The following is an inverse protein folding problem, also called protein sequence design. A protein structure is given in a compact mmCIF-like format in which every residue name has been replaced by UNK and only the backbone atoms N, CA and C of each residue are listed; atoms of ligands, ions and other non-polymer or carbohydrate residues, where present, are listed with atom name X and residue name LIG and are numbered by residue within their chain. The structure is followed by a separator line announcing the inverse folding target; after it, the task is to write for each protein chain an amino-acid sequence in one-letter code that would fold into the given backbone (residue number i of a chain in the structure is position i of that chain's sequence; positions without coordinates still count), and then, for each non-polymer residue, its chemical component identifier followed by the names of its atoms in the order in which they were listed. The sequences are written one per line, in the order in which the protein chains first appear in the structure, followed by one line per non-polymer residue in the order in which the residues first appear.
data_IF_059333273775
#
_entry.id   IF_059333273775
#
_cell.length_a   1.000
_cell.length_b   1.000
_cell.length_c   1.000
_cell.angle_alpha   90.00
_cell.angle_beta   90.00
_cell.angle_gamma   90.00
#
_symmetry.space_group_name_H-M   'P 1'
#
loop_
_entity.id
_entity.type
_entity.pdbx_description
1 polymer ?
#
# COMPACT_ATOMS: atom_id res chain seq x y z
N UNK A 1 -37.29 26.71 -3.07
CA UNK A 1 -38.18 27.63 -2.03
C UNK A 1 -39.12 26.33 -1.28
N UNK A 2 -39.39 26.72 -0.17
CA UNK A 2 -40.29 25.66 0.71
C UNK A 2 -41.01 26.73 1.22
N UNK A 3 -42.70 26.59 1.19
CA UNK A 3 -43.15 27.68 1.81
C UNK A 3 -43.84 27.11 2.75
N UNK A 4 -44.17 27.83 4.15
CA UNK A 4 -44.92 26.65 5.20
C UNK A 4 -46.12 28.31 5.70
N UNK A 5 -47.02 27.47 5.23
CA UNK A 5 -48.43 28.14 6.49
C UNK A 5 -48.36 28.38 7.85
N UNK A 6 -48.21 29.26 8.12
CA UNK A 6 -48.04 29.38 9.69
C UNK A 6 -49.35 29.57 10.56
N UNK A 7 -50.65 30.25 9.51
CA UNK A 7 -51.75 30.24 10.09
C UNK A 7 -52.41 31.46 9.28
N UNK A 8 -53.79 31.37 9.65
CA UNK A 8 -54.16 32.90 8.47
C UNK A 8 -56.03 33.06 9.97
N UNK A 9 -55.80 33.93 10.63
CA UNK A 9 -54.54 34.56 10.87
C UNK A 9 -53.61 34.01 11.81
N UNK A 10 -52.53 33.76 12.16
CA UNK A 10 -51.50 33.54 12.79
C UNK A 10 -51.97 34.43 14.32
N UNK A 11 -51.66 33.36 15.20
CA UNK A 11 -52.43 34.33 16.56
C UNK A 11 -51.38 34.65 17.81
N UNK A 12 -51.49 36.21 18.53
CA UNK A 12 -50.23 36.30 18.97
C UNK A 12 -49.61 35.11 20.01
N UNK A 13 -47.94 34.82 19.80
CA UNK A 13 -47.66 34.13 20.55
C UNK A 13 -46.52 33.17 19.72
N UNK A 14 -45.54 32.62 20.59
CA UNK A 14 -44.48 31.97 19.62
C UNK A 14 -44.81 30.58 18.89
N UNK A 15 -44.46 30.24 18.41
CA UNK A 15 -44.10 28.61 17.50
C UNK A 15 -43.20 28.58 16.94
N UNK A 16 -42.58 27.50 16.56
CA UNK A 16 -41.40 26.44 16.38
C UNK A 16 -41.85 25.48 14.82
N UNK A 17 -40.67 26.03 13.81
CA UNK A 17 -41.33 25.15 12.21
C UNK A 17 -39.74 23.87 12.20
N UNK A 18 -40.06 22.73 12.25
CA UNK A 18 -38.79 21.77 12.09
C UNK A 18 -38.96 21.44 10.36
N UNK A 19 -37.63 21.91 9.82
CA UNK A 19 -37.85 21.31 8.34
C UNK A 19 -36.46 20.72 8.60
N UNK A 20 -36.46 19.24 7.58
CA UNK A 20 -35.53 18.61 7.76
C UNK A 20 -34.97 18.25 6.13
N UNK A 21 -33.62 18.80 5.68
CA UNK A 21 -33.60 18.55 4.56
C UNK A 21 -32.92 17.73 4.38
N UNK A 22 -32.72 17.11 2.68
CA UNK A 22 -31.72 16.09 2.41
C UNK A 22 -31.03 16.59 1.27
N UNK A 23 -29.84 16.67 1.82
CA UNK A 23 -28.89 17.58 -0.04
C UNK A 23 -28.73 16.27 -0.17
N UNK A 24 -28.72 16.94 -1.59
CA UNK A 24 -28.07 15.69 -2.60
C UNK A 24 -27.42 17.04 -3.59
N UNK A 25 -26.52 16.06 -4.22
CA UNK A 25 -25.49 16.96 -5.28
C UNK A 25 -25.17 18.63 -4.73
N UNK A 26 -24.78 18.32 -3.60
CA UNK A 26 -23.82 19.34 -3.13
C UNK A 26 -22.34 19.08 -3.78
N UNK A 27 -21.91 20.52 -4.62
CA UNK A 27 -20.63 20.64 -5.20
C UNK A 27 -18.86 20.42 -4.96
N UNK A 28 -18.60 19.88 -5.59
CA UNK A 28 -17.27 19.67 -4.79
C UNK A 28 -16.58 21.03 -4.30
N UNK A 29 -17.18 22.30 -4.75
CA UNK A 29 -16.14 23.46 -4.68
C UNK A 29 -17.23 23.92 -3.16
N UNK A 30 -18.66 23.82 -2.93
CA UNK A 30 -19.46 24.25 -1.59
C UNK A 30 -18.53 23.78 -0.58
N UNK A 31 -18.43 24.90 0.29
CA UNK A 31 -17.62 24.55 1.72
C UNK A 31 -18.85 25.35 2.87
N UNK A 32 -20.10 25.56 2.53
CA UNK A 32 -21.16 25.68 3.48
C UNK A 32 -22.31 26.33 2.66
N UNK A 33 -23.24 25.52 3.12
CA UNK A 33 -24.81 26.21 2.80
C UNK A 33 -25.48 27.39 3.61
N UNK A 34 -26.02 27.91 2.74
CA UNK A 34 -26.81 29.39 3.02
C UNK A 34 -28.09 28.72 3.00
N UNK A 35 -29.48 28.72 4.29
CA UNK A 35 -30.51 29.23 4.08
C UNK A 35 -30.72 30.40 4.67
N UNK A 36 -31.49 30.58 3.48
CA UNK A 36 -32.53 32.02 3.83
C UNK A 36 -33.71 31.97 4.38
N UNK A 37 -33.78 32.52 5.69
CA UNK A 37 -34.95 32.48 6.17
C UNK A 37 -36.05 33.82 6.39
N UNK A 38 -37.44 33.85 5.94
CA UNK A 38 -38.41 34.80 6.11
C UNK A 38 -39.54 34.65 6.07
N UNK A 39 -40.19 35.78 6.52
CA UNK A 39 -41.84 35.63 7.17
C UNK A 39 -42.64 36.57 6.10
N UNK A 40 -43.43 36.21 5.57
CA UNK A 40 -44.21 37.40 4.98
C UNK A 40 -45.87 37.44 5.16
N UNK A 41 -45.95 38.49 5.60
CA UNK A 41 -47.81 38.76 6.27
C UNK A 41 -48.27 40.18 5.22
N UNK A 42 -49.56 39.30 4.93
CA UNK A 42 -50.49 40.79 4.74
C UNK A 42 -50.76 42.05 5.31
N UNK A 43 -50.47 41.94 6.29
CA UNK A 43 -51.05 42.80 8.06
C UNK A 43 -49.77 43.96 7.71
N UNK A 44 -49.94 45.13 7.73
CA UNK A 44 -48.39 46.34 7.18
C UNK A 44 -47.39 46.08 8.18
N UNK A 45 -46.67 45.63 8.28
CA UNK A 45 -45.16 45.48 9.45
C UNK A 45 -44.45 47.04 9.64
N UNK A 46 -44.69 47.04 11.42
CA UNK A 46 -44.28 48.30 11.79
C UNK A 46 -42.66 47.99 11.63
N UNK A 47 -42.32 46.77 11.64
CA UNK A 47 -40.53 46.66 11.74
C UNK A 47 -40.10 45.63 11.62
N UNK A 48 -40.22 45.64 9.76
CA UNK A 48 -39.96 44.35 9.05
C UNK A 48 -38.57 43.88 9.09
N UNK A 49 -38.35 42.24 9.42
CA UNK A 49 -37.49 41.17 9.64
C UNK A 49 -36.53 41.48 8.20
N UNK A 50 -35.57 41.18 8.05
CA UNK A 50 -34.78 40.72 6.99
C UNK A 50 -34.49 39.60 6.52
N UNK A 51 -34.33 39.10 5.66
CA UNK A 51 -33.74 38.13 5.54
C UNK A 51 -32.93 37.27 6.37
N UNK A 52 -32.85 36.68 7.39
CA UNK A 52 -32.17 35.33 8.85
C UNK A 52 -31.32 34.50 7.69
N UNK A 53 -30.07 34.93 7.23
CA UNK A 53 -29.09 33.80 6.48
C UNK A 53 -28.86 32.65 7.95
N UNK A 54 -29.18 31.42 7.85
CA UNK A 54 -28.54 30.07 9.00
C UNK A 54 -27.66 29.36 7.70
N UNK A 55 -26.57 29.04 8.03
CA UNK A 55 -25.39 27.97 7.77
C UNK A 55 -25.27 27.00 8.06
N UNK A 56 -24.83 25.58 6.85
CA UNK A 56 -24.32 24.91 7.18
C UNK A 56 -23.26 24.36 6.59
N UNK A 57 -22.15 23.95 7.72
CA UNK A 57 -20.39 23.22 6.89
C UNK A 57 -20.82 21.97 6.51
N UNK A 58 -20.67 22.19 5.01
CA UNK A 58 -20.11 21.17 4.28
C UNK A 58 -18.89 20.60 4.75
N UNK A 59 -18.69 19.33 5.27
CA UNK A 59 -18.02 18.31 5.21
C UNK A 59 -17.88 16.87 4.60
N UNK A 60 -16.67 16.97 3.70
CA UNK A 60 -16.53 15.81 2.61
C UNK A 60 -15.84 14.67 3.45
N UNK A 61 -15.92 13.52 3.44
CA UNK A 61 -15.12 12.62 4.22
C UNK A 61 -15.79 11.34 3.05
N UNK A 62 -14.01 10.97 2.76
CA UNK A 62 -13.65 9.53 1.98
C UNK A 62 -12.64 8.83 3.09
N UNK A 63 -12.81 8.25 2.84
CA UNK A 63 -12.38 6.65 3.39
C UNK A 63 -11.49 5.51 2.49
N UNK A 64 -9.95 6.25 2.60
CA UNK A 64 -9.79 4.97 1.75
C UNK A 64 -8.59 4.25 2.36
N UNK A 65 -8.79 2.60 1.84
CA UNK A 65 -7.86 1.68 2.06
C UNK A 65 -7.46 1.40 1.27
N UNK A 66 -6.25 0.44 1.47
CA UNK A 66 -5.24 -0.04 0.71
C UNK A 66 -5.49 -1.67 0.97
N UNK A 67 -5.55 -2.48 0.06
CA UNK A 67 -4.57 -4.30 0.57
C UNK A 67 -4.32 -4.54 -0.55
N UNK A 68 -2.81 -5.33 -0.09
CA UNK A 68 -1.82 -5.73 -0.81
C UNK A 68 -1.61 -7.62 -0.42
N UNK A 69 -1.43 -7.97 -1.64
CA UNK A 69 -1.01 -9.03 -2.05
C UNK A 69 0.01 -9.07 -3.01
N UNK A 70 0.87 -10.35 -2.40
CA UNK A 70 2.02 -11.35 -3.07
C UNK A 70 1.52 -12.65 -3.74
N UNK A 71 1.92 -12.51 -5.16
CA UNK A 71 2.08 -14.14 -5.59
C UNK A 71 3.25 -14.74 -6.74
N UNK A 72 4.16 -15.51 -5.93
CA UNK A 72 3.84 -16.33 -4.70
C UNK A 72 3.51 -15.79 -3.22
N UNK A 73 3.25 -16.17 -2.58
CA UNK A 73 2.94 -15.34 -1.32
C UNK A 73 4.10 -15.73 -0.61
N UNK A 74 4.78 -17.13 -0.71
CA UNK A 74 6.08 -17.67 -0.09
C UNK A 74 7.30 -17.92 -1.45
N UNK A 75 8.13 -17.53 -0.88
CA UNK A 75 9.50 -17.99 -2.06
C UNK A 75 10.59 -18.47 -0.94
N UNK A 76 11.09 -19.93 -1.85
CA UNK A 76 11.96 -20.42 -1.28
C UNK A 76 13.37 -20.34 -1.27
N UNK A 77 14.53 -19.76 -0.64
CA UNK A 77 15.82 -19.58 -1.15
C UNK A 77 16.31 -20.95 -1.12
N UNK A 78 17.24 -20.96 -2.42
CA UNK A 78 17.95 -22.12 -2.41
C UNK A 78 18.51 -22.51 -3.85
N UNK A 79 19.61 -22.12 -4.55
CA UNK A 79 20.12 -22.23 -5.78
C UNK A 79 21.89 -22.43 -5.96
N UNK A 80 22.22 -22.88 -6.53
CA UNK A 80 23.86 -22.82 -6.73
C UNK A 80 23.89 -21.23 -7.34
N UNK A 81 25.30 -20.68 -6.39
CA UNK A 81 25.21 -19.02 -6.90
C UNK A 81 25.69 -18.80 -8.30
N UNK A 82 25.04 -18.12 -9.22
CA UNK A 82 25.61 -17.86 -10.36
C UNK A 82 26.45 -16.53 -10.38
N UNK A 83 27.75 -17.03 -10.63
CA UNK A 83 28.80 -16.06 -10.64
C UNK A 83 28.42 -15.30 -11.59
N UNK A 84 27.67 -15.39 -12.34
CA UNK A 84 27.69 -13.99 -14.05
C UNK A 84 26.12 -14.02 -13.78
N UNK A 85 25.40 -13.05 -14.08
CA UNK A 85 24.29 -13.15 -14.58
C UNK A 85 23.82 -12.20 -15.73
N UNK A 86 23.53 -12.70 -16.90
CA UNK A 86 23.20 -12.55 -18.11
C UNK A 86 21.99 -11.97 -18.52
N UNK A 87 20.58 -12.30 -17.98
CA UNK A 87 19.31 -12.41 -17.98
C UNK A 87 18.69 -12.17 -16.70
N UNK A 88 17.34 -11.69 -17.21
CA UNK A 88 16.62 -11.21 -15.99
C UNK A 88 16.13 -12.36 -14.99
N UNK A 89 15.91 -13.58 -15.53
CA UNK A 89 15.48 -14.39 -15.15
C UNK A 89 16.57 -15.81 -14.04
N UNK A 90 17.74 -15.20 -14.43
CA UNK A 90 19.17 -15.57 -13.36
C UNK A 90 18.92 -14.95 -12.51
N UNK A 91 18.30 -14.00 -12.02
CA UNK A 91 18.22 -13.30 -10.72
C UNK A 91 18.00 -14.08 -9.62
N UNK A 92 16.47 -14.44 -10.41
CA UNK A 92 15.90 -15.41 -9.22
C UNK A 92 14.46 -15.36 -9.49
N UNK A 93 13.32 -15.84 -8.71
CA UNK A 93 12.04 -16.13 -9.05
C UNK A 93 11.03 -14.81 -8.89
N UNK A 94 10.17 -14.55 -9.62
CA UNK A 94 9.59 -13.48 -10.07
C UNK A 94 8.64 -13.48 -9.08
N UNK A 95 8.20 -12.10 -8.67
CA UNK A 95 7.25 -11.69 -7.72
C UNK A 95 6.33 -10.93 -7.92
N UNK A 96 4.76 -11.03 -8.19
CA UNK A 96 4.01 -9.54 -8.28
C UNK A 96 3.56 -9.67 -7.22
N UNK A 97 3.86 -7.77 -6.45
CA UNK A 97 2.97 -7.77 -5.97
C UNK A 97 1.68 -6.59 -6.43
N UNK A 98 0.82 -7.13 -6.04
CA UNK A 98 -0.83 -6.42 -6.59
C UNK A 98 -1.30 -5.55 -5.44
N UNK A 99 -1.88 -3.85 -5.33
CA UNK A 99 -2.17 -3.55 -4.21
C UNK A 99 -3.70 -2.68 -4.77
N UNK A 100 -4.81 -3.16 -4.17
CA UNK A 100 -5.53 -2.76 -4.41
C UNK A 100 -6.22 -1.30 -3.57
N UNK A 101 -6.77 -0.95 -3.86
CA UNK A 101 -7.13 0.93 -3.60
C UNK A 101 -8.72 0.62 -3.16
N UNK A 102 -9.31 1.08 -2.30
CA UNK A 102 -10.71 1.31 -1.88
C UNK A 102 -10.96 2.44 -1.50
N UNK A 103 -12.12 2.78 -1.85
CA UNK A 103 -12.76 3.99 -1.11
C UNK A 103 -14.05 3.49 -0.12
N UNK A 104 -14.20 3.12 0.89
CA UNK A 104 -15.42 3.18 2.01
C UNK A 104 -16.32 4.35 1.99
N UNK A 105 -15.83 5.35 1.79
CA UNK A 105 -16.12 6.92 2.46
C UNK A 105 -17.33 7.24 1.22
N UNK A 106 -18.22 8.05 1.51
CA UNK A 106 -19.41 8.47 0.71
C UNK A 106 -18.67 9.74 -0.03
N UNK A 107 -17.93 10.23 0.10
CA UNK A 107 -17.41 11.26 -1.04
C UNK A 107 -16.12 10.46 -1.62
N UNK A 108 -16.39 10.68 -3.13
CA UNK A 108 -15.77 10.23 -4.15
C UNK A 108 -13.98 11.01 -3.97
N UNK A 109 -13.66 10.40 -4.42
CA UNK A 109 -11.57 10.98 -4.50
C UNK A 109 -11.36 10.91 -5.94
N UNK A 110 -10.85 12.08 -6.89
CA UNK A 110 -10.57 11.83 -8.06
C UNK A 110 -9.85 11.98 -8.21
N UNK A 111 -8.58 12.02 -7.31
CA UNK A 111 -7.31 12.38 -7.87
C UNK A 111 -6.53 11.34 -6.49
N UNK A 112 -5.76 10.56 -6.63
CA UNK A 112 -4.43 9.81 -5.24
C UNK A 112 -3.26 9.59 -5.58
N UNK A 113 -2.60 10.02 -4.90
CA UNK A 113 -1.13 9.14 -4.97
C UNK A 113 -0.77 8.61 -4.03
N UNK A 114 -0.32 7.72 -4.85
CA UNK A 114 0.10 6.33 -3.59
C UNK A 114 1.87 6.28 -3.49
N UNK A 115 2.38 6.99 -2.73
CA UNK A 115 3.37 6.33 -1.95
C UNK A 115 4.23 5.12 -1.81
N UNK A 116 4.86 4.33 -2.37
CA UNK A 116 5.57 3.15 -1.97
C UNK A 116 7.33 3.38 -1.59
N UNK A 117 7.52 2.35 -0.07
CA UNK A 117 8.46 2.31 0.06
C UNK A 117 9.41 1.63 -0.11
N UNK A 118 10.52 0.83 -0.81
CA UNK A 118 10.75 -0.64 -1.47
C UNK A 118 12.04 -0.72 -1.27
N UNK A 119 11.90 -2.23 -0.23
CA UNK A 119 13.26 -2.48 0.31
C UNK A 119 13.69 -3.35 -0.58
N UNK A 120 14.92 -2.72 -0.89
CA UNK A 120 15.89 -3.45 -2.10
C UNK A 120 17.37 -4.32 -1.32
N UNK A 121 17.29 -3.93 -0.24
CA UNK A 121 18.86 -4.18 0.25
C UNK A 121 18.26 -4.08 1.82
N UNK A 122 19.19 -5.49 2.46
CA UNK A 122 19.54 -4.96 4.09
C UNK A 122 20.19 -4.62 4.58
N UNK A 123 19.88 -3.91 5.28
CA UNK A 123 20.61 -3.06 6.22
C UNK A 123 21.39 -2.89 7.51
N UNK A 124 22.55 -3.27 7.50
CA UNK A 124 22.96 -3.40 9.35
C UNK A 124 24.65 -2.34 9.16
N UNK A 125 24.97 -1.61 9.78
CA UNK A 125 26.17 -1.07 10.46
C UNK A 125 26.66 -1.25 11.84
N UNK A 126 27.82 -1.39 11.78
CA UNK A 126 28.90 -1.66 13.00
C UNK A 126 28.52 -3.29 13.56
N UNK A 127 27.50 -4.25 12.42
CA UNK A 127 29.03 -5.24 11.92
C UNK A 127 28.91 -7.06 11.63
N UNK A 128 27.68 -7.03 10.59
CA UNK A 128 27.76 -6.91 9.52
C UNK A 128 26.63 -7.94 8.29
N UNK A 129 25.88 -7.71 7.68
CA UNK A 129 25.77 -7.40 6.43
C UNK A 129 25.69 -6.14 5.75
N UNK A 130 26.77 -5.81 4.99
CA UNK A 130 26.61 -4.78 3.83
C UNK A 130 26.06 -5.56 2.52
N UNK A 131 25.24 -5.40 1.73
CA UNK A 131 24.97 -6.06 0.60
C UNK A 131 24.30 -6.85 0.16
N UNK A 132 23.58 -7.61 0.98
CA UNK A 132 23.09 -8.81 0.41
C UNK A 132 21.13 -8.12 -0.05
N UNK A 133 20.93 -8.16 -1.62
CA UNK A 133 20.38 -7.52 -2.13
C UNK A 133 18.87 -8.12 -1.63
N UNK A 134 17.41 -8.10 -1.97
CA UNK A 134 16.09 -8.43 -1.15
C UNK A 134 15.55 -8.37 -2.32
N UNK A 135 15.00 -7.42 -3.12
CA UNK A 135 13.99 -7.17 -3.83
C UNK A 135 14.78 -6.44 -5.40
N UNK A 136 14.52 -7.12 -6.40
CA UNK A 136 15.01 -6.46 -7.62
C UNK A 136 13.44 -5.69 -8.30
N UNK A 137 13.55 -4.73 -8.51
CA UNK A 137 12.77 -3.77 -9.39
C UNK A 137 12.91 -4.02 -10.89
N UNK A 138 11.93 -5.75 -11.44
CA UNK A 138 12.45 -5.64 -12.58
C UNK A 138 11.59 -4.95 -14.07
N UNK A 139 10.32 -4.61 -13.99
CA UNK A 139 9.95 -3.54 -14.58
C UNK A 139 8.69 -2.26 -13.89
N UNK A 140 8.92 -1.18 -14.82
CA UNK A 140 8.44 -0.20 -13.77
C UNK A 140 7.06 -0.51 -13.23
N UNK A 141 7.09 -0.14 -11.91
CA UNK A 141 5.54 -0.70 -11.79
C UNK A 141 3.86 0.17 -12.30
N UNK A 142 2.93 -0.54 -12.63
CA UNK A 142 1.98 -0.25 -13.67
C UNK A 142 0.52 0.02 -12.43
N UNK A 143 -0.25 1.03 -12.90
CA UNK A 143 -1.76 1.24 -12.64
C UNK A 143 -2.50 0.42 -13.52
N UNK A 144 -3.59 -0.20 -12.87
CA UNK A 144 -4.55 -0.76 -14.00
C UNK A 144 -5.63 0.22 -13.39
N UNK A 145 -5.64 1.22 -14.74
CA UNK A 145 -6.56 2.60 -15.08
C UNK A 145 -5.61 3.70 -15.49
N UNK A 146 -6.45 4.43 -15.08
CA UNK A 146 -6.02 6.29 -15.58
C UNK A 146 -4.81 6.52 -14.35
N UNK A 147 -3.14 6.62 -14.89
CA UNK A 147 -2.12 6.50 -14.07
C UNK A 147 -1.11 6.65 -14.51
N UNK A 148 0.09 6.79 -13.81
CA UNK A 148 1.28 6.53 -13.88
C UNK A 148 1.91 6.37 -12.92
N UNK A 149 3.08 5.69 -12.56
CA UNK A 149 3.94 5.46 -11.54
C UNK A 149 5.40 6.59 -11.80
N UNK A 150 5.86 6.94 -11.27
CA UNK A 150 7.42 7.99 -11.30
C UNK A 150 8.34 7.61 -10.26
N UNK A 151 9.33 7.43 -11.11
CA UNK A 151 10.22 6.59 -10.46
C UNK A 151 11.74 6.96 -11.14
N UNK A 152 13.04 7.28 -10.55
CA UNK A 152 14.21 7.32 -10.96
C UNK A 152 14.33 6.11 -12.01
N UNK A 153 14.91 6.49 -13.40
CA UNK A 153 15.37 5.07 -14.24
C UNK A 153 16.20 4.12 -13.63
N UNK A 154 17.24 4.86 -12.54
CA UNK A 154 18.36 3.86 -11.81
C UNK A 154 17.94 3.40 -10.81
N UNK A 155 16.24 3.24 -10.69
CA UNK A 155 15.58 2.04 -9.80
C UNK A 155 15.18 1.22 -10.19
N UNK A 156 15.16 0.91 -11.40
CA UNK A 156 14.29 -0.38 -12.34
C UNK A 156 15.39 -0.80 -13.30
N UNK A 157 15.68 -2.23 -13.32
CA UNK A 157 16.58 -3.02 -14.12
C UNK A 157 17.96 -2.66 -14.14
N UNK A 158 18.37 -2.08 -12.77
CA UNK A 158 19.54 -1.59 -12.13
C UNK A 158 20.71 -2.52 -12.93
N UNK A 159 20.46 -3.60 -13.56
CA UNK A 159 21.82 -3.80 -13.92
C UNK A 159 21.34 -4.14 -15.61
N UNK A 160 20.51 -3.78 -16.23
CA UNK A 160 20.34 -3.39 -17.59
C UNK A 160 20.15 -4.76 -18.53
N UNK A 161 19.83 -5.38 -17.61
CA UNK A 161 19.64 -6.87 -18.18
C UNK A 161 18.24 -7.23 -19.35
N UNK A 162 18.96 -8.02 -19.95
CA UNK A 162 17.59 -8.52 -21.32
C UNK A 162 17.01 -9.52 -20.48
N UNK A 163 15.68 -9.93 -21.28
CA UNK A 163 14.77 -10.74 -21.16
C UNK A 163 15.17 -11.71 -21.92
N UNK A 164 15.60 -13.18 -21.73
CA UNK A 164 16.26 -14.39 -22.63
C UNK A 164 15.24 -14.53 -23.53
N UNK A 165 15.83 -14.84 -24.71
CA UNK A 165 15.37 -14.84 -26.42
C UNK A 165 14.73 -16.00 -25.88
N UNK A 166 12.94 -16.34 -26.32
CA UNK A 166 12.61 -17.48 -26.47
C UNK A 166 12.41 -17.93 -24.93
N UNK A 167 12.31 -17.65 -24.11
CA UNK A 167 12.05 -17.35 -22.85
C UNK A 167 10.42 -17.08 -21.86
N UNK A 168 9.32 -17.66 -22.13
CA UNK A 168 8.22 -17.60 -21.81
C UNK A 168 8.44 -17.82 -20.20
N UNK A 169 8.05 -16.79 -19.22
CA UNK A 169 7.78 -16.70 -18.08
C UNK A 169 6.42 -17.29 -17.90
N UNK A 170 6.68 -18.19 -16.96
CA UNK A 170 5.40 -19.13 -16.43
C UNK A 170 4.59 -18.18 -15.92
N UNK A 171 3.10 -17.92 -16.53
CA UNK A 171 1.82 -17.29 -15.97
C UNK A 171 1.98 -17.24 -14.51
N UNK A 172 1.71 -15.91 -13.71
CA UNK A 172 2.38 -16.01 -12.03
C UNK A 172 1.00 -16.69 -11.49
N UNK A 173 0.02 -16.61 -12.39
CA UNK A 173 -1.14 -17.14 -12.14
C UNK A 173 -1.32 -19.01 -11.96
N UNK A 174 -0.04 -19.68 -12.57
CA UNK A 174 0.06 -20.84 -12.75
C UNK A 174 0.92 -21.39 -11.08
N UNK A 175 1.42 -20.07 -11.00
CA UNK A 175 3.11 -20.26 -9.88
C UNK A 175 1.83 -20.65 -8.37
N UNK A 176 0.77 -20.19 -8.89
CA UNK A 176 0.14 -20.43 -7.04
C UNK A 176 -0.58 -21.94 -7.36
N UNK A 177 -0.55 -22.77 -8.29
CA UNK A 177 -1.50 -23.82 -8.12
C UNK A 177 -0.60 -25.14 -8.32
N UNK A 178 0.60 -25.35 -8.75
CA UNK A 178 1.14 -26.30 -9.01
C UNK A 178 2.49 -26.77 -8.62
N UNK A 179 3.28 -26.13 -7.16
CA UNK A 179 4.42 -26.70 -6.65
C UNK A 179 3.33 -27.58 -4.74
N UNK A 180 3.39 -28.63 -4.75
CA UNK A 180 3.25 -29.18 -3.74
C UNK A 180 4.37 -28.29 -2.23
N UNK A 181 3.36 -27.71 -1.65
CA UNK A 181 4.34 -27.04 -0.26
C UNK A 181 5.07 -28.31 0.19
N UNK A 182 6.13 -28.43 0.37
CA UNK A 182 7.47 -28.69 0.97
C UNK A 182 7.41 -28.17 2.61
N UNK A 183 6.33 -29.01 3.36
CA UNK A 183 6.06 -28.43 4.91
C UNK A 183 8.10 -28.42 5.16
N UNK A 184 8.39 -27.83 6.02
CA UNK A 184 9.76 -27.52 6.74
C UNK A 184 9.98 -29.15 7.37
N UNK A 185 8.90 -29.71 7.52
CA UNK A 185 9.13 -30.97 8.10
C UNK A 185 9.61 -32.10 7.37
N UNK A 186 10.05 -31.72 6.39
CA UNK A 186 10.52 -32.92 4.74
C UNK A 186 12.09 -32.53 4.89
N UNK A 187 12.71 -31.49 5.62
CA UNK A 187 14.10 -31.41 5.89
C UNK A 187 14.88 -32.16 6.93
N UNK A 188 15.32 -33.01 6.83
CA UNK A 188 16.16 -34.27 7.76
C UNK A 188 17.28 -33.75 8.61
N UNK A 189 17.23 -33.83 9.47
CA UNK A 189 18.13 -33.13 10.66
C UNK A 189 19.08 -33.71 11.13
N UNK A 190 19.49 -34.94 9.79
CA UNK A 190 20.28 -35.57 10.20
C UNK A 190 22.17 -35.36 9.03
N UNK A 191 22.07 -33.74 8.42
CA UNK A 191 23.00 -33.45 7.54
C UNK A 191 23.67 -31.89 8.15
N UNK A 192 23.44 -31.92 9.62
CA UNK A 192 25.10 -30.74 10.06
C UNK A 192 26.03 -31.62 10.16
N UNK A 193 26.89 -31.35 9.38
CA UNK A 193 28.26 -31.82 9.27
C UNK A 193 28.87 -30.74 10.73
N UNK A 194 29.01 -31.46 11.85
CA UNK A 194 30.17 -30.75 12.77
C UNK A 194 31.42 -30.42 11.72
N UNK A 195 31.81 -29.07 11.32
CA UNK A 195 33.42 -29.05 11.10
C UNK A 195 34.19 -29.05 12.36
N UNK A 196 34.77 -29.91 12.41
CA UNK A 196 35.22 -29.97 14.32
C UNK A 196 36.68 -28.75 14.24
N UNK A 197 37.16 -27.81 15.36
CA UNK A 197 38.05 -26.85 15.12
C UNK A 197 39.36 -27.06 15.08
N UNK A 198 39.91 -26.61 14.47
CA UNK A 198 41.47 -26.96 14.41
C UNK A 198 42.17 -25.12 14.92
N UNK A 199 42.76 -25.25 15.77
CA UNK A 199 42.93 -23.84 16.55
C UNK A 199 43.87 -23.43 15.74
N UNK A 200 43.97 -21.56 15.45
CA UNK A 200 44.93 -21.26 14.92
C UNK A 200 45.09 -20.22 15.73
N UNK A 201 46.41 -19.97 16.23
CA UNK A 201 46.49 -18.69 17.32
C UNK A 201 46.55 -17.09 16.25
N UNK A 202 45.66 -16.49 17.02
CA UNK A 202 45.79 -14.83 16.66
C UNK A 202 45.37 -14.20 17.59
N UNK A 203 45.82 -13.00 17.72
CA UNK A 203 46.23 -12.16 18.67
C UNK A 203 44.62 -11.40 18.94
N UNK A 204 43.81 -11.13 20.29
CA UNK A 204 42.25 -10.83 20.18
C UNK A 204 42.31 -9.02 19.88
N UNK A 205 42.04 -8.36 19.15
CA UNK A 205 41.70 -7.34 19.21
C UNK A 205 40.21 -7.50 19.51
N UNK A 206 39.69 -6.60 20.70
CA UNK A 206 38.58 -6.34 21.19
C UNK A 206 37.83 -5.55 20.12
N UNK A 207 36.72 -6.30 18.86
CA UNK A 207 35.66 -6.21 18.53
C UNK A 207 34.71 -5.37 19.21
N UNK A 208 34.39 -4.37 18.68
CA UNK A 208 32.90 -3.05 19.17
C UNK A 208 31.82 -3.96 19.12
N UNK A 209 31.03 -4.28 20.42
CA UNK A 209 29.55 -4.60 20.39
C UNK A 209 28.47 -4.30 19.49
N UNK A 210 28.52 -4.44 18.38
CA UNK A 210 27.25 -4.40 17.06
C UNK A 210 26.04 -5.04 17.51
N UNK A 211 25.29 -4.18 17.16
CA UNK A 211 23.71 -4.92 17.53
C UNK A 211 23.32 -5.54 16.10
N UNK A 212 22.98 -7.04 16.98
CA UNK A 212 22.54 -7.95 15.56
C UNK A 212 21.00 -7.98 15.60
N UNK A 213 20.01 -7.53 14.51
CA UNK A 213 18.44 -7.82 14.51
C UNK A 213 18.56 -9.31 14.89
N UNK A 214 18.24 -9.80 15.99
CA UNK A 214 17.92 -11.30 16.48
C UNK A 214 16.61 -11.38 15.69
N UNK A 215 16.19 -12.52 14.91
CA UNK A 215 14.84 -12.84 14.95
C UNK A 215 13.98 -13.09 15.94
N UNK A 216 13.14 -12.68 15.44
CA UNK A 216 12.03 -12.70 16.54
C UNK A 216 11.14 -14.00 16.38
N UNK A 217 11.06 -14.94 17.95
CA UNK A 217 10.09 -15.90 17.57
C UNK A 217 8.53 -15.47 17.81
N UNK A 218 8.46 -16.29 16.55
CA UNK A 218 7.13 -15.81 16.33
C UNK A 218 6.02 -17.27 16.18
N UNK A 219 5.35 -17.79 16.94
CA UNK A 219 4.59 -19.16 17.11
C UNK A 219 3.24 -18.77 15.70
N UNK A 220 3.26 -19.74 14.97
CA UNK A 220 2.53 -20.38 14.13
C UNK A 220 1.29 -20.53 14.72
N UNK A 221 0.10 -20.44 13.64
CA UNK A 221 -1.38 -20.89 14.29
C UNK A 221 -1.42 -22.28 14.27
N UNK A 222 -0.59 -23.20 14.45
CA UNK A 222 -0.20 -24.61 14.84
C UNK A 222 0.95 -24.91 15.85
N UNK A 223 0.91 -23.27 16.80
CA UNK A 223 1.92 -23.88 18.06
C UNK A 223 3.40 -23.81 17.62
N UNK A 224 3.75 -24.01 16.61
CA UNK A 224 5.41 -24.28 16.07
C UNK A 224 5.89 -22.84 16.52
N UNK A 225 6.90 -22.90 17.10
CA UNK A 225 7.84 -21.62 16.86
C UNK A 225 8.97 -21.30 16.02
N UNK A 226 9.16 -20.17 15.34
CA UNK A 226 9.67 -19.65 14.25
C UNK A 226 10.31 -19.04 14.49
N UNK A 227 11.82 -18.49 14.02
CA UNK A 227 12.31 -17.28 14.14
C UNK A 227 12.36 -16.66 13.07
N UNK A 228 11.80 -15.25 12.94
CA UNK A 228 11.79 -14.44 11.48
C UNK A 228 12.19 -13.22 11.93
N UNK A 229 13.30 -12.75 10.64
CA UNK A 229 13.77 -11.50 10.57
C UNK A 229 12.83 -10.77 9.99
N UNK A 230 12.45 -9.49 10.23
CA UNK A 230 11.41 -8.51 9.60
C UNK A 230 12.11 -7.26 9.07
N UNK A 231 12.12 -7.45 7.40
CA UNK A 231 12.84 -6.47 6.76
C UNK A 231 11.72 -5.12 6.84
N UNK A 232 11.55 -3.81 7.07
CA UNK A 232 11.22 -2.68 7.11
C UNK A 232 11.73 -1.96 6.82
N UNK A 233 11.35 -0.61 6.06
CA UNK A 233 11.97 0.32 5.47
C UNK A 233 12.00 1.24 7.09
N UNK A 234 10.83 1.41 7.61
CA UNK A 234 10.36 2.01 8.83
C UNK A 234 11.09 1.66 9.93
N UNK A 235 11.52 0.48 10.23
CA UNK A 235 12.29 0.11 11.12
C UNK A 235 13.85 0.41 10.84
N UNK A 236 14.15 0.69 9.71
CA UNK A 236 15.73 0.20 9.43
C UNK A 236 16.36 -0.46 9.06
N UNK A 237 15.74 -1.75 9.24
CA UNK A 237 15.86 -2.67 9.00
C UNK A 237 16.13 -3.42 8.04
N UNK A 238 15.81 -2.36 6.79
CA UNK A 238 16.16 -2.53 5.01
C UNK A 238 16.32 -1.29 4.32
N UNK A 239 17.05 -1.24 3.49
CA UNK A 239 17.41 -0.11 3.10
C UNK A 239 16.30 0.02 1.41
N UNK A 240 15.57 1.09 1.55
CA UNK A 240 14.98 1.63 0.55
C UNK A 240 14.77 2.91 -0.41
N UNK A 241 14.35 2.45 -1.17
CA UNK A 241 14.01 3.46 -2.25
C UNK A 241 12.30 4.19 -2.00
N UNK A 242 12.20 4.88 -2.70
CA UNK A 242 10.64 5.85 -2.88
C UNK A 242 10.26 5.83 -4.22
N UNK A 243 9.41 5.20 -4.81
CA UNK A 243 8.21 5.98 -6.09
C UNK A 243 6.78 6.13 -5.76
N UNK A 244 6.12 7.49 -6.53
CA UNK A 244 4.98 8.07 -6.49
C UNK A 244 3.74 7.13 -7.75
N UNK A 245 2.68 6.49 -7.35
CA UNK A 245 2.04 6.47 -8.06
C UNK A 245 0.86 6.95 -8.72
N UNK A 246 0.67 7.92 -8.96
CA UNK A 246 -0.19 8.68 -9.71
C UNK A 246 -1.69 8.29 -9.89
N UNK A 247 -2.97 8.34 -9.64
CA UNK A 247 -3.86 7.35 -10.20
C UNK A 247 -5.05 8.79 -9.93
N UNK A 248 -5.92 8.53 -11.27
CA UNK A 248 -7.16 9.49 -11.79
C UNK A 248 -8.24 8.39 -11.39
N UNK A 249 -9.17 9.00 -10.29
CA UNK A 249 -10.40 7.45 -10.56
C UNK A 249 -11.49 8.14 -11.14
N UNK A 250 -11.61 7.30 -12.15
CA UNK A 250 -12.82 7.89 -12.90
C UNK A 250 -13.73 7.31 -12.33
N UNK A 251 -15.09 7.87 -12.48
CA UNK A 251 -16.47 6.70 -12.25
C UNK A 251 -17.17 6.70 -13.48
N UNK A 252 -16.65 5.40 -13.85
CA UNK A 252 -17.65 4.90 -15.48
C UNK A 252 -18.73 3.81 -14.38
N UNK A 253 -19.78 4.17 -14.93
CA UNK A 253 -21.05 3.29 -14.58
C UNK A 253 -20.65 1.85 -15.44
N UNK A 254 -21.15 0.70 -14.55
CA UNK A 254 -20.73 -0.58 -14.98
C UNK A 254 -19.59 -0.77 -14.99
N UNK A 255 -19.44 -1.77 -13.81
CA UNK A 255 -18.23 -2.86 -13.30
C UNK A 255 -16.98 -1.35 -12.98
N UNK A 256 -16.71 -0.93 -11.75
CA UNK A 256 -16.09 -0.31 -11.46
C UNK A 256 -14.87 -1.49 -10.92
N UNK A 257 -13.76 -1.78 -11.45
CA UNK A 257 -12.74 -2.29 -10.88
C UNK A 257 -12.16 -1.04 -10.10
N UNK A 258 -11.84 -1.73 -8.88
CA UNK A 258 -11.01 -0.77 -7.89
C UNK A 258 -10.12 -0.66 -8.57
N UNK A 259 -9.34 0.68 -8.71
CA UNK A 259 -7.78 0.77 -9.24
C UNK A 259 -7.00 0.07 -8.73
N UNK A 260 -5.97 -0.56 -9.22
CA UNK A 260 -5.14 -1.67 -8.76
C UNK A 260 -3.54 -1.08 -9.22
N UNK A 261 -2.54 -1.43 -8.25
CA UNK A 261 -0.87 -0.91 -8.34
C UNK A 261 -0.18 -2.18 -8.41
N UNK A 262 0.36 -2.59 -9.74
CA UNK A 262 1.00 -3.93 -10.28
C UNK A 262 2.58 -3.30 -10.06
N UNK A 263 3.19 -4.56 -9.50
CA UNK A 263 4.76 -4.21 -9.37
C UNK A 263 5.27 -5.76 -9.57
N UNK A 264 6.14 -5.65 -10.35
CA UNK A 264 7.05 -6.76 -10.73
C UNK A 264 8.20 -7.06 -10.09
N UNK A 265 8.89 -7.94 -9.49
CA UNK A 265 10.32 -7.81 -9.19
C UNK A 265 10.40 -9.48 -9.07
N UNK A 266 11.51 -9.28 -8.64
CA UNK A 266 12.58 -10.73 -8.86
C UNK A 266 12.90 -10.77 -7.21
N UNK A 267 12.57 -11.91 -6.09
CA UNK A 267 13.89 -12.18 -5.35
C UNK A 267 15.07 -12.72 -5.88
N UNK A 268 16.52 -11.95 -4.99
CA UNK A 268 17.70 -12.34 -5.32
C UNK A 268 18.30 -13.70 -4.34
N UNK A 269 18.83 -14.49 -5.18
CA UNK A 269 18.91 -15.56 -4.90
C UNK A 269 20.60 -15.45 -4.73
N UNK A 270 21.19 -15.29 -3.39
CA UNK A 270 22.22 -15.14 -2.36
C UNK A 270 23.33 -14.68 -4.32
N UNK A 271 23.71 -13.39 -4.08
CA UNK A 271 24.81 -12.95 -4.86
C UNK A 271 25.67 -12.77 -3.40
N UNK A 272 26.76 -13.62 -4.12
CA UNK A 272 28.43 -14.09 -2.83
C UNK A 272 28.10 -12.16 -1.83
#
# INVERSE_FOLDING_TARGET
MVTCSLGNPFKHGSGYVKLRFNPSNVEDSEARLAFLIFTNTTSQELEPEGNIPVYANVVKRAEISIKGLGRPEQVFFGGEVQSTIKYRDEIGQPLLQSYEIYNAGPWKVPFLSVIVSWPYQYQVENGKPIGKWLLYMDDTPKVDGDGECIMDPKQVNVLDLPKRPGFVEASIEHLARHLPVPTISDIDEDEIVEMDSAPVNSTRQKRQAGVVILPEAIVDNEGKTRHVVTMDCNRGTAKCFMFWCNIKIRSKAHISRNPSLEITQRIEDDLD
#
